data_IF_827135450234
#
_entry.id   IF_827135450234
#
_cell.length_a   1.000
_cell.length_b   1.000
_cell.length_c   1.000
_cell.angle_alpha   90.00
_cell.angle_beta   90.00
_cell.angle_gamma   90.00
#
_symmetry.space_group_name_H-M   'P 1'
#
loop_
_entity.id
_entity.type
_entity.pdbx_description
1 polymer ?
#
# COMPACT_ATOMS: atom_id res chain seq x y z
N UNK A 1 -19.98 6.47 8.77
CA UNK A 1 -20.18 7.36 10.40
C UNK A 1 -20.17 8.41 10.62
N UNK A 2 -19.52 9.28 9.71
CA UNK A 2 -18.94 10.95 10.61
C UNK A 2 -20.60 11.66 10.24
N UNK A 3 -21.26 11.54 9.70
CA UNK A 3 -22.97 12.06 9.74
C UNK A 3 -23.56 12.08 11.34
N UNK A 4 -22.76 10.91 11.83
CA UNK A 4 -23.54 10.78 13.47
C UNK A 4 -22.65 12.16 14.58
N UNK A 5 -21.64 12.25 14.03
CA UNK A 5 -20.79 13.80 14.77
C UNK A 5 -20.85 14.67 13.93
N UNK A 6 -22.01 15.66 14.22
CA UNK A 6 -22.34 17.09 13.70
C UNK A 6 -20.95 18.27 13.83
N UNK A 7 -20.47 18.36 15.16
CA UNK A 7 -19.09 19.11 15.77
C UNK A 7 -17.63 18.12 14.47
N UNK A 8 -17.87 17.67 13.82
CA UNK A 8 -16.95 16.82 13.02
C UNK A 8 -16.60 18.24 11.55
N UNK A 9 -17.75 18.00 11.48
CA UNK A 9 -17.87 19.08 9.94
C UNK A 9 -17.39 20.30 10.29
N UNK A 10 -17.58 21.24 11.23
CA UNK A 10 -17.22 22.84 11.85
C UNK A 10 -15.62 22.37 12.34
N UNK A 11 -15.53 21.03 13.20
CA UNK A 11 -13.85 20.80 13.28
C UNK A 11 -12.68 20.95 12.00
N UNK A 12 -13.38 20.26 10.90
CA UNK A 12 -12.57 20.25 9.71
C UNK A 12 -12.47 21.53 9.03
N UNK A 13 -13.85 22.47 9.04
CA UNK A 13 -14.00 23.22 8.68
C UNK A 13 -12.72 24.35 9.03
N UNK A 14 -12.34 24.78 10.33
CA UNK A 14 -11.88 25.49 11.30
C UNK A 14 -10.35 25.49 11.29
N UNK A 15 -9.90 24.30 10.24
CA UNK A 15 -8.79 23.98 9.74
C UNK A 15 -7.57 23.71 11.36
N UNK A 16 -8.46 23.60 12.26
CA UNK A 16 -7.61 23.15 13.36
C UNK A 16 -7.21 21.40 13.40
N UNK A 17 -7.47 20.81 13.05
CA UNK A 17 -7.34 19.22 12.86
C UNK A 17 -5.94 19.10 11.90
N UNK A 18 -5.27 18.56 12.14
CA UNK A 18 -4.13 18.10 11.52
C UNK A 18 -3.36 16.25 11.94
N UNK A 19 -3.44 15.75 11.09
CA UNK A 19 -4.02 15.98 9.58
C UNK A 19 -5.06 15.98 9.02
N UNK A 20 -5.44 16.64 8.54
CA UNK A 20 -6.97 16.77 7.78
C UNK A 20 -7.90 16.07 7.23
N UNK A 21 -9.12 16.07 7.91
CA UNK A 21 -10.16 15.19 7.61
C UNK A 21 -9.96 14.58 6.17
N UNK A 22 -9.45 13.97 5.25
CA UNK A 22 -9.27 13.71 3.93
C UNK A 22 -9.01 12.07 3.63
N UNK A 23 -10.07 11.01 4.17
CA UNK A 23 -10.09 9.74 4.10
C UNK A 23 -9.46 8.78 3.07
N UNK A 24 -10.21 9.85 1.56
CA UNK A 24 -9.61 9.35 0.67
C UNK A 24 -8.30 9.05 0.17
N UNK A 25 -7.33 9.80 0.96
CA UNK A 25 -6.19 9.39 0.79
C UNK A 25 -5.54 7.96 1.66
N UNK A 26 -6.95 7.23 1.90
CA UNK A 26 -6.45 5.69 2.55
C UNK A 26 -6.79 4.80 1.43
N UNK A 27 -7.25 5.11 0.33
CA UNK A 27 -7.64 4.83 -0.55
C UNK A 27 -6.53 4.11 -1.79
N UNK A 28 -6.25 2.88 -1.42
CA UNK A 28 -5.09 2.27 -2.52
C UNK A 28 -4.97 2.19 -3.59
N UNK A 29 -6.50 2.18 -4.23
CA UNK A 29 -6.67 1.95 -5.69
C UNK A 29 -6.05 3.43 -6.28
N UNK A 30 -5.94 4.69 -5.76
CA UNK A 30 -5.08 5.37 -6.38
C UNK A 30 -3.41 5.26 -7.24
N UNK A 31 -2.76 4.17 -6.13
CA UNK A 31 -1.66 3.56 -6.59
C UNK A 31 -1.19 2.98 -7.75
N UNK A 32 -3.08 2.30 -8.03
CA UNK A 32 -3.51 1.18 -9.33
C UNK A 32 -3.41 2.30 -10.46
N UNK A 33 -4.31 3.22 -10.28
CA UNK A 33 -4.66 4.08 -11.37
C UNK A 33 -3.58 5.50 -11.79
N UNK A 34 -2.46 5.16 -10.78
CA UNK A 34 -1.69 5.94 -11.16
C UNK A 34 -0.79 4.88 -12.32
N UNK A 35 -0.97 4.37 -12.56
CA UNK A 35 -0.45 2.97 -13.50
C UNK A 35 -1.19 2.92 -14.90
N UNK A 36 -2.35 4.02 -14.38
CA UNK A 36 -3.71 3.57 -15.39
C UNK A 36 -2.92 4.49 -17.27
N UNK A 37 -2.79 4.07 -18.53
CA UNK A 37 -2.64 4.66 -19.54
C UNK A 37 -3.53 5.53 -19.79
N UNK A 38 -4.57 5.75 -19.26
CA UNK A 38 -5.79 6.54 -19.76
C UNK A 38 -5.51 7.79 -19.44
N UNK A 39 -4.67 7.60 -17.92
CA UNK A 39 -5.03 8.89 -16.64
C UNK A 39 -3.45 9.42 -16.71
N UNK A 40 -2.71 9.20 -17.72
CA UNK A 40 -1.11 9.46 -18.04
C UNK A 40 -1.28 11.04 -18.23
N UNK A 41 -1.62 11.33 -19.20
CA UNK A 41 -2.10 12.60 -19.59
C UNK A 41 -2.15 13.40 -18.27
N UNK A 42 -2.94 13.13 -17.63
CA UNK A 42 -3.59 13.72 -16.19
C UNK A 42 -2.72 14.12 -15.35
N UNK A 43 -1.77 12.87 -15.17
CA UNK A 43 -0.62 12.89 -14.04
C UNK A 43 0.19 14.17 -14.57
N UNK A 44 0.70 13.96 -15.96
CA UNK A 44 1.36 14.59 -16.22
C UNK A 44 1.01 16.15 -16.35
N UNK A 45 -0.06 16.30 -16.44
CA UNK A 45 -0.54 17.61 -15.98
C UNK A 45 -0.98 18.75 -14.58
N UNK A 46 -1.04 17.47 -13.48
CA UNK A 46 -1.13 17.87 -12.26
C UNK A 46 0.16 17.90 -11.88
N UNK A 47 0.88 17.15 -11.99
CA UNK A 47 2.40 17.11 -11.50
C UNK A 47 3.36 17.41 -12.25
N UNK A 48 4.42 17.73 -11.64
CA UNK A 48 5.94 17.98 -12.09
C UNK A 48 6.78 16.75 -12.87
N UNK A 49 7.19 16.64 -14.11
CA UNK A 49 7.78 15.40 -14.55
C UNK A 49 8.41 15.12 -13.24
N UNK A 50 9.69 15.48 -12.76
CA UNK A 50 10.51 15.27 -11.58
C UNK A 50 9.60 14.38 -10.46
N UNK A 51 8.49 14.86 -10.67
CA UNK A 51 7.92 14.12 -9.28
C UNK A 51 7.14 12.67 -9.29
N UNK A 52 6.45 12.82 -11.09
CA UNK A 52 6.15 11.76 -12.02
C UNK A 52 7.19 10.39 -11.63
N UNK A 53 8.08 10.59 -12.23
CA UNK A 53 9.64 9.60 -11.77
C UNK A 53 9.47 9.65 -11.00
N UNK A 54 9.99 9.93 -9.81
CA UNK A 54 10.20 9.65 -8.29
C UNK A 54 9.13 9.10 -7.79
N UNK A 55 7.39 9.04 -8.41
CA UNK A 55 6.42 8.17 -7.67
C UNK A 55 6.15 6.96 -8.57
N UNK A 56 7.17 6.98 -9.84
CA UNK A 56 7.00 5.46 -10.94
C UNK A 56 8.07 4.68 -10.24
N UNK A 57 8.82 5.54 -9.58
CA UNK A 57 10.06 4.70 -8.85
C UNK A 57 9.58 4.17 -7.36
N UNK A 58 9.16 4.83 -6.57
CA UNK A 58 8.19 4.16 -5.06
C UNK A 58 7.31 3.63 -5.17
N UNK A 59 6.38 3.51 -5.92
CA UNK A 59 4.81 3.22 -6.11
C UNK A 59 5.05 1.67 -7.20
N UNK A 60 4.99 0.81 -6.73
CA UNK A 60 5.15 -0.73 -7.52
C UNK A 60 4.38 -0.69 -8.40
N UNK A 61 3.94 -1.42 -9.48
CA UNK A 61 3.29 -1.58 -10.81
C UNK A 61 1.74 -2.32 -9.97
N UNK A 62 1.18 -1.83 -10.23
CA UNK A 62 -0.47 -2.69 -9.77
C UNK A 62 -1.97 -2.12 -10.45
N UNK A 63 -2.61 -2.84 -10.58
CA UNK A 63 -3.79 -2.64 -11.32
C UNK A 63 -5.23 -2.64 -10.08
N UNK A 64 -6.69 -1.81 -10.66
CA UNK A 64 -7.58 -2.52 -9.85
C UNK A 64 -7.82 -3.75 -10.76
N UNK A 65 -8.52 -4.78 -9.04
CA UNK A 65 -9.08 -5.76 -10.14
C UNK A 65 -10.57 -5.69 -10.74
N UNK A 66 -10.58 -5.13 -11.67
CA UNK A 66 -11.25 -4.89 -12.99
C UNK A 66 -12.22 -6.02 -13.21
N UNK A 67 -13.24 -6.64 -13.11
CA UNK A 67 -13.28 -7.67 -13.49
C UNK A 67 -14.01 -7.77 -15.48
N UNK A 68 -14.25 -6.39 -16.08
CA UNK A 68 -14.26 -6.04 -17.56
C UNK A 68 -13.91 -6.78 -18.32
N UNK A 69 -14.29 -7.69 -18.98
CA UNK A 69 -14.06 -8.08 -20.40
C UNK A 69 -13.27 -7.24 -21.14
N UNK A 70 -11.80 -7.68 -21.44
CA UNK A 70 -11.30 -7.04 -22.30
C UNK A 70 -11.64 -7.72 -24.26
N UNK A 71 -11.11 -7.04 -24.84
CA UNK A 71 -10.91 -7.48 -26.35
C UNK A 71 -9.93 -8.96 -26.62
N UNK A 72 -10.34 -9.68 -27.42
CA UNK A 72 -9.45 -11.54 -27.17
C UNK A 72 -8.20 -11.32 -27.95
N UNK A 73 -7.93 -9.99 -27.99
CA UNK A 73 -6.15 -9.34 -28.77
C UNK A 73 -5.65 -8.40 -27.60
N UNK A 74 -6.40 -8.46 -26.62
CA UNK A 74 -5.72 -7.40 -25.42
C UNK A 74 -5.40 -8.37 -23.93
N UNK A 75 -4.56 -7.78 -23.58
CA UNK A 75 -4.04 -8.25 -21.89
C UNK A 75 -4.37 -7.49 -21.08
N UNK A 76 -4.19 -7.64 -19.96
CA UNK A 76 -3.81 -7.27 -18.68
C UNK A 76 -2.11 -6.74 -18.80
N UNK A 77 -1.46 -5.37 -19.04
CA UNK A 77 -0.63 -5.23 -19.26
C UNK A 77 0.19 -5.86 -18.29
N UNK A 78 1.41 -6.17 -18.64
CA UNK A 78 3.11 -7.16 -17.95
C UNK A 78 2.63 -8.28 -17.03
N UNK A 79 0.94 -8.69 -17.19
CA UNK A 79 0.41 -10.19 -16.52
C UNK A 79 0.26 -10.88 -17.95
N UNK A 80 0.30 -10.35 -18.73
CA UNK A 80 -0.15 -10.99 -20.25
C UNK A 80 -1.12 -12.29 -20.14
N UNK A 81 -2.11 -11.54 -19.93
CA UNK A 81 -3.21 -12.72 -19.53
C UNK A 81 -4.38 -11.95 -19.81
N UNK A 82 -5.72 -12.43 -20.21
CA UNK A 82 -6.58 -11.82 -20.76
C UNK A 82 -7.75 -11.85 -19.93
N UNK A 83 -7.75 -12.39 -18.57
CA UNK A 83 -8.84 -12.42 -17.29
C UNK A 83 -7.69 -12.51 -16.08
N UNK A 84 -8.66 -11.61 -15.40
CA UNK A 84 -8.10 -12.31 -13.26
C UNK A 84 -8.10 -13.24 -12.95
N UNK A 85 -9.38 -14.43 -13.93
CA UNK A 85 -9.46 -15.45 -13.61
C UNK A 85 -8.35 -16.54 -13.96
N UNK A 86 -7.71 -16.42 -15.03
CA UNK A 86 -6.09 -16.83 -14.98
C UNK A 86 -4.89 -16.34 -14.33
N UNK A 87 -5.04 -15.24 -13.46
CA UNK A 87 -4.48 -14.76 -12.35
C UNK A 87 -4.44 -14.96 -11.11
N UNK A 88 -5.81 -16.45 -11.39
CA UNK A 88 -6.08 -17.26 -9.98
C UNK A 88 -4.98 -18.48 -10.36
N UNK A 89 -4.63 -18.78 -11.67
CA UNK A 89 -4.40 -19.93 -12.02
C UNK A 89 -2.75 -19.95 -12.08
N UNK A 90 -2.28 -18.44 -11.42
CA UNK A 90 -0.67 -18.65 -11.50
C UNK A 90 0.03 -19.49 -10.90
N UNK A 91 1.23 -20.13 -11.11
CA UNK A 91 2.20 -20.75 -10.44
C UNK A 91 2.85 -19.71 -9.42
N UNK A 92 3.15 -20.44 -8.55
CA UNK A 92 3.98 -19.50 -7.16
C UNK A 92 4.88 -18.56 -7.54
N UNK A 93 5.42 -18.99 -9.04
CA UNK A 93 6.68 -18.38 -8.94
C UNK A 93 6.41 -17.05 -10.13
N UNK A 94 5.39 -16.95 -10.80
CA UNK A 94 4.02 -15.99 -11.49
C UNK A 94 3.33 -15.28 -10.43
N UNK A 95 2.57 -15.39 -9.68
CA UNK A 95 2.16 -14.57 -8.43
C UNK A 95 3.06 -13.61 -7.40
N UNK A 96 4.30 -13.82 -7.75
CA UNK A 96 5.15 -12.87 -7.14
C UNK A 96 4.10 -11.28 -7.10
N UNK A 97 2.98 -11.10 -6.50
CA UNK A 97 1.95 -10.53 -6.41
C UNK A 97 1.38 -10.15 -4.87
N UNK A 98 0.48 -9.14 -4.62
CA UNK A 98 0.00 -8.71 -3.44
C UNK A 98 -1.40 -7.91 -3.40
N UNK A 99 -2.31 -8.85 -3.29
CA UNK A 99 -3.43 -8.33 -3.38
C UNK A 99 -4.11 -7.56 -2.22
N UNK A 100 -4.76 -6.07 -2.42
CA UNK A 100 -5.00 -5.79 -0.95
C UNK A 100 -6.69 -5.02 -1.19
N UNK A 101 -6.89 -5.14 0.24
CA UNK A 101 -8.37 -4.08 -0.59
C UNK A 101 -7.86 -2.49 -0.06
N UNK A 102 -8.71 -1.59 -1.56
CA UNK A 102 -8.72 -0.37 -0.89
C UNK A 102 -9.91 0.14 0.02
N UNK A 103 -9.93 1.33 0.21
CA UNK A 103 -10.04 2.13 1.51
C UNK A 103 -10.31 1.62 2.46
N UNK A 104 -11.39 2.49 3.41
CA UNK A 104 -11.69 2.04 4.86
C UNK A 104 -12.63 0.56 4.33
N UNK A 105 -12.01 -0.19 5.21
CA UNK A 105 -12.68 -1.77 5.74
C UNK A 105 -12.09 -1.87 7.32
N UNK A 106 -13.02 -2.75 7.60
CA UNK A 106 -12.90 -3.71 8.89
C UNK A 106 -11.65 -4.91 8.94
N UNK A 107 -11.63 -5.08 7.79
CA UNK A 107 -9.92 -5.72 6.89
C UNK A 107 -8.96 -4.77 6.62
N UNK A 108 -9.06 -3.85 6.85
CA UNK A 108 -8.13 -3.19 6.18
C UNK A 108 -7.03 -3.03 7.94
N UNK A 109 -7.43 -3.23 8.74
CA UNK A 109 -6.83 -3.00 9.92
C UNK A 109 -5.60 -4.29 10.74
N UNK A 110 -4.96 -4.21 10.84
CA UNK A 110 -3.90 -5.61 11.51
C UNK A 110 -3.02 -6.52 10.20
N UNK A 111 -3.09 -5.63 8.18
CA UNK A 111 -2.20 -6.45 7.47
C UNK A 111 -3.58 -6.97 7.45
N UNK A 112 -4.90 -7.68 7.28
CA UNK A 112 -5.52 -8.87 7.46
C UNK A 112 -6.29 -8.07 6.10
N UNK A 113 -6.06 -7.34 5.40
CA UNK A 113 -6.64 -7.32 3.78
C UNK A 113 -5.62 -7.49 2.55
N UNK A 114 -4.22 -7.66 3.29
CA UNK A 114 -3.34 -7.88 2.53
C UNK A 114 -2.98 -9.47 2.52
N UNK A 115 -2.85 -9.96 1.14
CA UNK A 115 -2.33 -11.33 0.53
C UNK A 115 -1.28 -11.15 0.27
N UNK A 116 -0.52 -12.10 -0.17
CA UNK A 116 0.88 -11.88 -0.84
C UNK A 116 0.50 -13.63 -1.90
N UNK A 117 0.66 -13.50 -2.49
CA UNK A 117 0.42 -14.85 -3.75
C UNK A 117 1.41 -15.76 -3.48
N UNK A 118 2.59 -15.42 -3.44
CA UNK A 118 3.95 -16.42 -3.22
C UNK A 118 3.64 -17.30 -2.15
N UNK A 119 3.03 -16.78 -1.44
CA UNK A 119 3.00 -17.50 0.17
C UNK A 119 2.29 -18.46 -0.03
N UNK A 120 0.82 -17.85 -0.56
CA UNK A 120 -0.41 -18.69 0.11
C UNK A 120 -0.70 -20.11 -0.91
N UNK A 121 -1.11 -21.16 -0.75
CA UNK A 121 -2.03 -21.91 -1.22
C UNK A 121 -2.30 -21.44 -2.52
N UNK A 122 -2.28 -22.56 -3.33
CA UNK A 122 -3.65 -22.23 -4.95
C UNK A 122 -4.78 -22.17 -4.58
N UNK A 123 -5.43 -23.23 -4.03
CA UNK A 123 -7.10 -22.62 -3.87
C UNK A 123 -7.00 -21.56 -2.97
N UNK A 124 -6.40 -21.00 -1.87
CA UNK A 124 -6.74 -20.22 -1.44
C UNK A 124 -6.41 -18.31 -1.42
N UNK A 125 -5.27 -18.31 -3.33
CA UNK A 125 -5.20 -17.60 -3.95
C UNK A 125 -6.35 -17.50 -4.92
N UNK A 126 -6.68 -18.53 -5.64
CA UNK A 126 -7.82 -18.33 -6.51
C UNK A 126 -9.26 -17.93 -5.46
N UNK A 127 -9.40 -18.36 -4.60
CA UNK A 127 -10.83 -17.95 -4.19
C UNK A 127 -10.30 -16.23 -4.03
N UNK A 128 -9.33 -15.70 -3.20
CA UNK A 128 -9.32 -14.30 -2.70
C UNK A 128 -9.13 -13.47 -4.23
N UNK A 129 -9.00 -13.99 -5.45
CA UNK A 129 -9.12 -13.53 -6.96
C UNK A 129 -10.61 -13.31 -6.93
N UNK A 130 -11.14 -14.36 -7.24
CA UNK A 130 -12.75 -14.59 -7.63
C UNK A 130 -13.04 -13.31 -6.34
N UNK A 131 -12.71 -13.22 -5.43
CA UNK A 131 -13.45 -12.46 -4.43
C UNK A 131 -13.25 -10.94 -4.35
N UNK A 132 -12.46 -11.29 -5.16
CA UNK A 132 -11.61 -9.10 -5.51
C UNK A 132 -12.05 -9.03 -6.59
N UNK A 133 -12.56 -9.69 -7.83
CA UNK A 133 -13.48 -9.93 -8.76
C UNK A 133 -15.05 -9.17 -8.52
N UNK A 134 -15.72 -10.35 -8.02
CA UNK A 134 -17.23 -10.17 -7.20
C UNK A 134 -17.26 -8.71 -6.46
N UNK A 135 -16.23 -8.47 -5.64
CA UNK A 135 -16.23 -7.10 -4.60
C UNK A 135 -15.90 -6.07 -5.42
N UNK A 136 -15.57 -6.13 -6.76
CA UNK A 136 -15.17 -5.17 -7.25
C UNK A 136 -15.96 -3.37 -7.30
N UNK A 137 -17.40 -3.43 -7.20
CA UNK A 137 -17.95 -2.33 -7.14
C UNK A 137 -18.49 -2.14 -5.75
N UNK A 138 -18.63 -2.44 -4.52
CA UNK A 138 -18.64 -2.48 -3.36
C UNK A 138 -17.44 -2.23 -2.07
N UNK A 139 -16.33 -2.98 -2.58
CA UNK A 139 -15.21 -3.08 -1.99
C UNK A 139 -13.62 -3.60 -2.67
N UNK A 140 -13.30 -2.14 -3.65
CA UNK A 140 -12.61 -2.76 -4.91
C UNK A 140 -10.71 -3.32 -3.90
N UNK A 141 -10.31 -4.07 -4.36
CA UNK A 141 -9.19 -4.47 -4.06
C UNK A 141 -8.09 -3.91 -5.44
N UNK A 142 -6.61 -4.52 -5.18
CA UNK A 142 -5.74 -3.75 -5.95
C UNK A 142 -4.99 -4.85 -5.82
N UNK A 143 -4.21 -5.38 -7.20
CA UNK A 143 -3.57 -6.50 -7.23
C UNK A 143 -2.33 -5.65 -7.41
N UNK A 144 -1.18 -5.62 -6.87
CA UNK A 144 0.41 -5.28 -7.07
C UNK A 144 1.66 -6.30 -6.95
N UNK A 145 2.49 -5.57 -8.23
CA UNK A 145 3.73 -6.66 -8.04
C UNK A 145 4.66 -6.08 -6.60
N UNK A 146 4.14 -7.71 -5.82
CA UNK A 146 5.54 -7.63 -4.49
C UNK A 146 7.05 -7.37 -5.20
N UNK A 147 7.24 -6.34 -3.83
CA UNK A 147 8.49 -5.75 -4.09
C UNK A 147 9.08 -6.23 -2.77
N UNK A 148 10.62 -6.51 -2.95
CA UNK A 148 11.44 -6.72 -1.54
C UNK A 148 11.71 -6.17 -1.08
N UNK A 149 11.64 -5.75 0.16
CA UNK A 149 12.30 -4.87 1.27
C UNK A 149 13.23 -5.00 1.25
N UNK A 150 14.79 -3.76 1.18
CA UNK A 150 16.35 -4.28 1.88
C UNK A 150 16.18 -4.42 3.53
N UNK A 151 17.46 -5.32 3.54
CA UNK A 151 17.51 -5.76 4.81
C UNK A 151 18.78 -4.97 5.44
N UNK A 152 18.95 -4.14 6.66
CA UNK A 152 19.35 -3.51 7.51
C UNK A 152 19.78 -3.88 8.63
N UNK A 153 21.01 -3.76 9.05
CA UNK A 153 21.41 -3.61 10.49
C UNK A 153 21.46 -2.80 10.94
N UNK A 154 20.67 -2.67 12.13
CA UNK A 154 20.30 -2.14 13.48
C UNK A 154 20.55 -2.21 15.02
N UNK A 155 21.62 -1.23 15.61
CA UNK A 155 21.44 -1.92 17.11
C UNK A 155 20.25 -2.04 17.80
N UNK A 156 19.96 -2.46 18.83
CA UNK A 156 18.59 -1.75 19.58
C UNK A 156 19.35 -2.63 21.11
N UNK A 157 18.35 -1.76 22.38
CA UNK A 157 18.33 -2.17 23.56
C UNK A 157 17.56 -3.34 23.76
N UNK A 158 17.76 -4.95 24.38
CA UNK A 158 17.26 -5.57 24.67
C UNK A 158 16.64 -5.57 25.71
N UNK A 159 16.05 -4.86 26.38
CA UNK A 159 15.58 -4.73 27.84
C UNK A 159 15.61 -5.81 29.01
N UNK A 160 15.28 -7.56 28.22
CA UNK A 160 15.17 -8.07 28.82
C UNK A 160 16.67 -8.61 29.65
N UNK A 161 18.04 -8.72 28.83
CA UNK A 161 19.49 -8.60 29.04
C UNK A 161 19.80 -6.87 29.41
N UNK A 162 19.60 -6.27 29.02
CA UNK A 162 19.89 -4.80 29.57
C UNK A 162 21.29 -4.50 28.22
N UNK A 163 21.38 -5.67 27.35
CA UNK A 163 22.35 -5.23 26.13
C UNK A 163 22.09 -4.79 25.37
N UNK A 164 23.34 -4.25 24.30
CA UNK A 164 22.59 -3.56 23.31
C UNK A 164 22.92 -4.82 21.91
N UNK A 165 21.93 -5.36 21.37
CA UNK A 165 22.46 -6.48 20.12
C UNK A 165 21.89 -6.04 18.46
N UNK A 166 22.60 -6.67 17.70
CA UNK A 166 22.38 -6.21 16.38
C UNK A 166 21.01 -6.65 15.63
N UNK A 167 20.43 -6.45 15.23
CA UNK A 167 18.97 -6.80 14.39
C UNK A 167 19.38 -6.86 13.02
N UNK A 168 19.59 -7.70 12.35
CA UNK A 168 19.41 -7.55 11.06
C UNK A 168 17.83 -7.77 10.44
N UNK A 169 16.79 -6.94 10.29
CA UNK A 169 15.53 -6.58 9.83
C UNK A 169 15.40 -6.25 8.51
N UNK A 170 14.45 -6.25 8.06
CA UNK A 170 13.11 -5.44 6.97
C UNK A 170 12.93 -4.00 7.50
N UNK A 171 13.14 -2.75 6.98
CA UNK A 171 12.77 -1.60 6.99
C UNK A 171 11.31 -1.21 6.53
N UNK A 172 10.55 -0.46 7.16
CA UNK A 172 9.17 0.19 7.01
C UNK A 172 10.31 1.66 7.17
N UNK A 173 9.92 2.76 6.74
CA UNK A 173 9.48 3.97 6.70
C UNK A 173 8.61 4.93 6.38
N UNK A 174 8.27 5.48 7.29
CA UNK A 174 7.47 6.37 7.89
C UNK A 174 7.48 7.84 7.60
N UNK A 175 7.99 8.64 6.51
CA UNK A 175 8.21 10.03 6.51
C UNK A 175 7.10 10.70 6.38
N UNK A 176 6.75 11.94 8.19
CA UNK A 176 5.88 13.14 8.52
C UNK A 176 6.66 13.86 7.78
N UNK A 177 5.20 14.54 6.97
CA UNK A 177 5.45 15.59 5.93
C UNK A 177 4.29 17.00 6.72
N UNK A 178 5.47 18.28 7.13
CA UNK A 178 4.55 19.73 7.56
C UNK A 178 4.07 19.90 6.27
N UNK A 179 3.14 21.00 6.61
CA UNK A 179 2.72 21.79 5.37
C UNK A 179 2.66 23.02 6.27
N UNK A 180 3.40 24.44 5.73
CA UNK A 180 2.70 25.40 6.19
C UNK A 180 1.55 26.17 6.00
N UNK A 181 1.43 27.55 6.53
CA UNK A 181 0.37 28.22 6.25
C UNK A 181 0.20 28.17 4.80
N UNK A 182 1.41 28.97 4.44
CA UNK A 182 1.54 29.00 2.99
C UNK A 182 1.96 28.24 2.11
N UNK A 183 1.57 27.08 2.57
CA UNK A 183 1.19 25.61 1.47
C UNK A 183 2.74 25.26 1.28
N UNK A 184 3.57 25.15 2.08
CA UNK A 184 5.20 24.60 1.72
C UNK A 184 5.40 23.63 3.08
N UNK A 185 5.61 22.39 1.85
CA UNK A 185 5.55 21.40 2.71
C UNK A 185 7.15 20.91 3.29
N UNK A 186 7.70 20.47 4.70
CA UNK A 186 8.29 20.21 5.00
C UNK A 186 8.81 18.97 5.32
N UNK A 187 9.96 18.20 5.69
CA UNK A 187 10.01 16.86 6.27
C UNK A 187 10.76 17.21 7.59
N UNK A 188 9.51 16.37 8.78
CA UNK A 188 9.61 16.82 10.11
C UNK A 188 10.50 15.33 10.39
N UNK A 189 10.35 14.48 9.68
CA UNK A 189 11.34 13.53 10.51
C UNK A 189 10.56 12.50 9.47
N UNK A 190 11.53 11.14 10.03
CA UNK A 190 10.79 9.40 9.40
C UNK A 190 10.89 8.41 10.72
N UNK A 191 10.23 8.09 10.86
CA UNK A 191 9.87 6.68 11.71
C UNK A 191 10.46 5.54 10.84
N UNK A 192 11.35 4.87 11.14
CA UNK A 192 11.49 3.59 10.55
C UNK A 192 11.18 2.69 11.67
N UNK A 193 10.51 1.73 10.82
CA UNK A 193 10.32 0.68 11.50
C UNK A 193 10.98 -0.80 11.34
N UNK A 194 11.71 -1.18 11.88
CA UNK A 194 12.73 -2.54 11.88
C UNK A 194 12.14 -4.12 12.69
N UNK A 195 11.85 -5.12 11.49
CA UNK A 195 11.72 -6.45 11.81
C UNK A 195 12.09 -7.18 11.87
N UNK A 196 12.14 -8.29 12.09
CA UNK A 196 12.82 -9.44 11.85
C UNK A 196 12.86 -9.88 10.40
N UNK A 197 13.38 -10.50 9.56
CA UNK A 197 13.78 -11.20 8.15
C UNK A 197 12.52 -11.86 7.43
N UNK A 198 12.87 -12.78 8.08
CA UNK A 198 10.99 -13.69 8.09
C UNK A 198 9.77 -12.62 7.96
N UNK A 199 9.88 -11.72 8.35
CA UNK A 199 8.22 -10.65 8.48
C UNK A 199 8.36 -9.87 7.08
N UNK A 200 7.13 -10.62 5.65
CA UNK A 200 7.11 -9.72 4.84
C UNK A 200 5.83 -8.53 5.48
N UNK A 201 5.09 -8.79 6.10
CA UNK A 201 4.04 -7.86 6.62
C UNK A 201 4.64 -6.86 8.21
N UNK A 202 4.94 -5.78 7.70
CA UNK A 202 6.08 -5.33 9.03
C UNK A 202 5.26 -4.36 10.16
N UNK A 203 3.74 -4.20 9.61
CA UNK A 203 2.62 -3.58 10.51
C UNK A 203 1.72 -4.40 11.57
N UNK A 204 2.12 -3.76 13.00
CA UNK A 204 1.33 -4.60 13.83
C UNK A 204 2.44 -5.58 14.88
N UNK A 205 3.96 -5.78 14.37
CA UNK A 205 4.82 -7.06 15.17
C UNK A 205 4.91 -6.26 16.69
N UNK A 206 5.12 -7.02 17.34
CA UNK A 206 5.60 -6.65 19.04
C UNK A 206 7.42 -6.78 19.07
N UNK A 207 7.91 -7.17 17.78
CA UNK A 207 8.93 -7.72 17.45
C UNK A 207 9.90 -6.31 17.13
N UNK A 208 9.03 -5.66 16.56
CA UNK A 208 9.30 -4.66 15.43
C UNK A 208 10.47 -3.61 16.71
N UNK A 209 11.52 -2.76 16.05
CA UNK A 209 12.54 -1.75 16.98
C UNK A 209 11.73 -0.04 16.12
N UNK A 210 11.60 0.46 16.70
CA UNK A 210 10.68 2.23 16.25
C UNK A 210 12.20 3.12 16.93
N UNK A 211 12.73 3.10 15.58
CA UNK A 211 13.77 4.48 15.18
C UNK A 211 13.14 5.53 14.50
N UNK A 212 13.35 6.85 15.28
CA UNK A 212 13.53 8.07 14.41
C UNK A 212 14.70 8.04 13.66
N UNK A 213 14.22 9.09 12.54
CA UNK A 213 15.25 8.66 11.92
C UNK A 213 15.55 10.47 11.42
N UNK A 214 16.61 11.45 11.12
CA UNK A 214 16.15 12.96 10.45
C UNK A 214 16.91 12.53 9.26
#
# INVERSE_FOLDING_TARGET
>A
DWKSIPAIRELARSGKITPPLKPHFEEKLWLALFWAPSLRKIWEKELRGSHVQILKKLIPYGWPVDPSEIPPHAAIPRLEVSSWDEVGEFSQKDRRLVLKVSGFSNLAWGSRGVMIGHDEPLERWRTAVNDAQSQFMIQPRVMQEFKETKLVEHPYFEPKTGEIRMMEGRVRLCPYYFVSQEGQSSLGGCLATIVPPDKKKIHGMRDGILVPCM
#
